data_IF_626971457051
#
_entry.id   IF_626971457051
#
_cell.length_a   1.000
_cell.length_b   1.000
_cell.length_c   1.000
_cell.angle_alpha   90.00
_cell.angle_beta   90.00
_cell.angle_gamma   90.00
#
_symmetry.space_group_name_H-M   'P 1'
#
loop_
_entity.id
_entity.type
_entity.pdbx_description
1 polymer ?
#
# COMPACT_ATOMS: atom_id res chain seq x y z
N UNK A 1 -13.96 20.22 -33.47
CA UNK A 1 -13.39 20.61 -32.21
C UNK A 1 -14.51 19.60 -31.39
N UNK A 2 -13.70 18.34 -30.81
CA UNK A 2 -14.93 17.51 -29.96
C UNK A 2 -14.23 17.51 -28.82
N UNK A 3 -15.44 17.66 -27.84
CA UNK A 3 -15.11 17.37 -26.24
C UNK A 3 -14.43 16.07 -25.97
N UNK A 4 -13.41 16.47 -25.24
CA UNK A 4 -12.76 15.79 -24.81
C UNK A 4 -13.60 15.46 -23.34
N UNK A 5 -14.68 14.54 -22.81
CA UNK A 5 -15.01 14.13 -21.87
C UNK A 5 -13.71 13.77 -20.84
N UNK A 6 -13.42 14.81 -20.17
CA UNK A 6 -12.59 14.22 -19.19
C UNK A 6 -13.36 13.88 -18.08
N UNK A 7 -12.94 12.08 -17.98
CA UNK A 7 -13.14 11.03 -17.45
C UNK A 7 -12.53 11.24 -16.30
N UNK A 8 -13.95 11.58 -15.25
CA UNK A 8 -13.09 12.12 -14.06
C UNK A 8 -13.08 10.13 -13.09
N UNK A 9 -12.25 9.78 -13.67
CA UNK A 9 -11.73 8.54 -12.78
C UNK A 9 -10.85 8.96 -11.08
N UNK A 10 -11.17 9.94 -10.73
CA UNK A 10 -11.46 10.08 -9.27
C UNK A 10 -11.77 9.01 -8.40
N UNK A 11 -11.09 8.18 -8.12
CA UNK A 11 -11.75 6.68 -7.21
C UNK A 11 -11.71 8.13 -5.96
N UNK A 12 -12.86 8.17 -5.48
CA UNK A 12 -13.06 9.47 -4.76
C UNK A 12 -13.03 8.68 -3.26
N UNK A 13 -11.65 9.34 -3.00
CA UNK A 13 -10.99 8.57 -1.47
C UNK A 13 -11.92 9.37 -0.40
N UNK A 14 -12.20 10.44 -0.68
CA UNK A 14 -12.95 11.78 -0.05
C UNK A 14 -14.00 11.38 0.40
N UNK A 15 -14.25 11.21 1.49
CA UNK A 15 -15.74 11.06 1.61
C UNK A 15 -16.35 11.10 3.16
N UNK A 16 -17.90 11.75 3.05
CA UNK A 16 -18.28 11.72 4.84
C UNK A 16 -18.97 11.01 5.63
N UNK A 17 -17.81 9.77 5.12
CA UNK A 17 -18.16 7.77 5.43
C UNK A 17 -16.87 7.35 6.40
N UNK A 18 -15.69 8.10 7.06
CA UNK A 18 -14.80 8.09 7.45
C UNK A 18 -15.45 7.42 9.12
N UNK A 19 -15.16 6.55 9.91
CA UNK A 19 -16.11 6.25 11.04
C UNK A 19 -15.33 7.01 12.08
N UNK A 20 -16.17 7.82 13.33
CA UNK A 20 -16.13 8.46 13.92
C UNK A 20 -15.10 7.78 15.21
N UNK A 21 -15.30 6.66 15.55
CA UNK A 21 -14.25 5.98 16.60
C UNK A 21 -12.82 5.99 15.94
N UNK A 22 -11.96 5.93 16.88
CA UNK A 22 -10.49 5.73 16.85
C UNK A 22 -10.26 4.32 16.39
N UNK A 23 -11.08 3.30 16.73
CA UNK A 23 -10.56 2.00 16.30
C UNK A 23 -11.47 1.95 15.15
N UNK A 24 -12.38 2.30 14.49
CA UNK A 24 -13.21 2.32 13.26
C UNK A 24 -11.92 2.90 12.07
N UNK A 25 -11.64 4.04 12.10
CA UNK A 25 -10.72 4.62 11.29
C UNK A 25 -9.92 3.72 11.39
N UNK A 26 -8.58 3.43 12.52
CA UNK A 26 -7.81 2.37 11.83
C UNK A 26 -7.85 1.15 11.34
N UNK A 27 -9.17 0.26 11.26
CA UNK A 27 -9.55 -0.49 10.75
C UNK A 27 -9.87 -0.48 9.42
N UNK A 28 -10.44 0.80 9.31
CA UNK A 28 -10.93 1.26 7.66
C UNK A 28 -9.63 1.72 6.62
N UNK A 29 -8.69 2.78 7.35
CA UNK A 29 -7.51 2.84 6.96
C UNK A 29 -6.30 1.48 6.46
N UNK A 30 -6.23 0.72 7.73
CA UNK A 30 -5.21 -0.62 7.12
C UNK A 30 -6.12 -1.35 6.20
N UNK A 31 -7.10 -1.15 6.42
CA UNK A 31 -8.17 -2.38 5.51
C UNK A 31 -8.27 -1.71 3.95
N UNK A 32 -7.98 -0.46 3.77
CA UNK A 32 -8.21 0.12 2.87
C UNK A 32 -6.54 -0.05 2.00
N UNK A 33 -5.52 0.61 2.80
CA UNK A 33 -4.09 0.08 2.50
C UNK A 33 -3.97 -1.53 2.10
N UNK A 34 -4.06 -2.87 2.78
CA UNK A 34 -4.00 -4.16 2.52
C UNK A 34 -4.77 -4.32 0.83
N UNK A 35 -6.03 -3.59 0.75
CA UNK A 35 -6.80 -3.41 -0.24
C UNK A 35 -5.77 -3.06 -1.63
N UNK A 36 -4.88 -2.09 -1.66
CA UNK A 36 -4.21 -1.09 -2.51
C UNK A 36 -2.99 -2.06 -2.56
N UNK A 37 -1.90 -2.45 -1.89
CA UNK A 37 -1.39 -3.61 -1.66
C UNK A 37 -1.45 -4.48 -2.54
N UNK A 38 -2.86 -5.46 -2.81
CA UNK A 38 -3.05 -6.38 -3.04
C UNK A 38 -3.48 -5.96 -4.82
N UNK A 39 -3.74 -4.97 -4.94
CA UNK A 39 -3.73 -5.03 -6.58
C UNK A 39 -2.50 -4.56 -7.12
N UNK A 40 -2.00 -3.91 -6.62
CA UNK A 40 -0.67 -3.36 -6.31
C UNK A 40 0.51 -4.87 -7.28
N UNK A 41 0.31 -5.81 -6.32
CA UNK A 41 0.70 -7.02 -6.69
C UNK A 41 0.22 -7.78 -7.64
N UNK A 42 -0.20 -7.81 -7.58
CA UNK A 42 -1.30 -8.34 -9.21
C UNK A 42 -0.85 -7.73 -10.26
N UNK A 43 -1.17 -6.24 -10.25
CA UNK A 43 -0.20 -5.54 -11.55
C UNK A 43 0.57 -5.98 -11.85
N UNK A 44 2.10 -5.70 -10.81
CA UNK A 44 3.30 -5.85 -10.95
C UNK A 44 3.32 -7.52 -11.64
N UNK A 45 2.74 -8.22 -11.14
CA UNK A 45 3.50 -10.40 -11.83
C UNK A 45 2.27 -9.92 -13.07
N UNK A 46 1.45 -9.76 -13.41
CA UNK A 46 0.54 -9.11 -14.64
C UNK A 46 1.88 -8.69 -15.37
N UNK A 47 1.82 -7.23 -15.31
CA UNK A 47 3.14 -6.88 -16.03
C UNK A 47 4.61 -7.24 -16.47
N UNK A 48 4.80 -8.25 -15.48
CA UNK A 48 5.90 -9.36 -15.37
C UNK A 48 5.60 -10.45 -16.22
N UNK A 49 5.02 -11.17 -15.91
CA UNK A 49 4.20 -12.29 -17.11
C UNK A 49 4.32 -11.74 -18.49
N UNK A 50 4.10 -10.60 -18.84
CA UNK A 50 3.70 -10.12 -20.21
C UNK A 50 5.58 -9.29 -20.45
N UNK A 51 6.28 -9.69 -19.86
CA UNK A 51 7.91 -8.96 -19.73
C UNK A 51 7.78 -7.32 -20.21
N UNK A 52 6.76 -6.69 -19.83
CA UNK A 52 6.55 -4.75 -19.43
C UNK A 52 7.71 -4.57 -18.46
N UNK A 53 7.89 -5.51 -17.38
CA UNK A 53 8.40 -5.56 -16.66
C UNK A 53 9.53 -6.76 -17.34
N UNK A 54 10.72 -6.64 -17.45
CA UNK A 54 12.01 -7.44 -18.69
C UNK A 54 12.80 -8.07 -17.46
N UNK A 55 13.11 -8.77 -17.38
CA UNK A 55 13.87 -9.72 -16.54
C UNK A 55 15.62 -9.31 -16.36
N UNK A 56 15.66 -7.82 -17.10
CA UNK A 56 16.88 -7.13 -17.03
C UNK A 56 16.65 -5.99 -15.74
N UNK A 57 15.33 -5.92 -15.46
CA UNK A 57 14.72 -4.90 -14.04
C UNK A 57 16.10 -5.28 -13.00
N UNK A 58 17.08 -4.70 -12.84
CA UNK A 58 17.94 -4.66 -11.57
C UNK A 58 17.68 -3.78 -10.56
N UNK A 59 16.99 -2.90 -10.50
CA UNK A 59 16.46 -1.71 -9.67
C UNK A 59 15.36 -1.55 -9.08
N UNK A 60 15.10 -1.67 -7.53
CA UNK A 60 14.05 -2.02 -6.93
C UNK A 60 14.28 -0.65 -5.81
N UNK A 61 13.75 0.29 -5.40
CA UNK A 61 13.36 0.82 -4.66
C UNK A 61 11.94 1.34 -3.80
N UNK A 62 11.77 1.22 -3.02
CA UNK A 62 10.82 1.89 -2.24
C UNK A 62 11.29 3.45 -1.32
N UNK A 63 10.89 4.99 -1.92
CA UNK A 63 11.10 5.92 -1.76
C UNK A 63 10.70 6.38 -0.52
N UNK A 64 10.77 7.14 0.40
CA UNK A 64 9.58 7.69 1.00
C UNK A 64 8.93 8.98 0.68
N UNK A 65 7.68 8.77 0.84
CA UNK A 65 6.23 9.23 0.40
C UNK A 65 6.86 10.74 0.73
N UNK A 66 7.09 11.95 0.38
CA UNK A 66 7.03 13.43 0.48
C UNK A 66 5.74 13.91 0.74
N UNK A 67 4.63 13.36 0.30
CA UNK A 67 3.14 14.00 0.33
C UNK A 67 2.26 13.50 -0.35
N UNK A 68 0.76 13.39 0.23
CA UNK A 68 -0.55 12.50 -0.09
C UNK A 68 -0.70 12.73 -1.14
N UNK A 69 -0.12 13.35 -2.39
CA UNK A 69 -0.48 13.24 -3.57
C UNK A 69 0.29 14.21 -4.56
N UNK A 70 -0.42 14.31 -5.78
CA UNK A 70 0.72 15.22 -6.74
C UNK A 70 0.95 16.65 -6.50
N UNK A 71 -0.31 16.96 -5.67
CA UNK A 71 -0.53 18.66 -5.40
C UNK A 71 0.15 19.09 -4.10
N UNK A 72 0.49 17.98 -3.59
CA UNK A 72 0.75 18.50 -1.75
C UNK A 72 1.82 19.21 -1.80
N UNK A 73 2.19 19.82 -0.52
CA UNK A 73 3.04 21.16 -0.28
C UNK A 73 3.42 20.86 1.15
N UNK A 74 4.82 22.02 1.28
CA UNK A 74 5.42 21.29 2.66
C UNK A 74 4.41 22.32 3.98
N UNK A 75 3.35 23.31 3.67
CA UNK A 75 2.75 23.93 4.26
C UNK A 75 1.31 23.20 4.36
N UNK A 76 0.91 22.32 3.66
CA UNK A 76 -0.21 21.63 3.79
C UNK A 76 -0.90 20.46 4.95
N UNK A 77 0.19 20.66 6.23
CA UNK A 77 0.26 19.60 7.26
C UNK A 77 -0.62 18.36 6.59
N UNK A 78 -0.88 17.79 5.41
CA UNK A 78 -0.95 16.77 4.90
C UNK A 78 0.33 15.97 4.56
N UNK A 79 1.02 15.38 6.03
CA UNK A 79 1.94 14.34 5.34
C UNK A 79 1.33 13.00 5.21
N UNK A 80 1.77 12.16 4.15
CA UNK A 80 1.30 10.73 3.85
C UNK A 80 1.19 9.95 5.09
N UNK A 81 0.16 9.44 5.22
CA UNK A 81 -0.16 7.90 5.92
C UNK A 81 1.19 7.30 4.71
N UNK A 82 1.47 6.79 5.15
CA UNK A 82 2.70 5.73 4.86
C UNK A 82 2.91 4.98 4.27
N UNK A 83 3.05 4.06 3.27
CA UNK A 83 2.79 2.92 2.50
C UNK A 83 1.90 3.34 1.76
N UNK A 84 1.64 3.93 0.56
CA UNK A 84 0.89 3.12 -1.01
C UNK A 84 1.83 3.95 -2.21
N UNK A 85 2.22 3.30 -3.26
CA UNK A 85 3.11 2.81 -4.43
C UNK A 85 3.50 3.82 -5.25
N UNK A 86 3.70 5.57 -5.42
CA UNK A 86 4.98 6.47 -5.54
C UNK A 86 5.83 5.99 -5.01
N UNK A 87 6.22 5.72 -3.88
CA UNK A 87 7.04 4.47 -3.31
C UNK A 87 8.11 4.05 -4.39
N UNK A 88 7.44 2.97 -4.59
CA UNK A 88 7.65 1.86 -5.90
C UNK A 88 8.11 2.60 -7.17
N UNK A 89 9.84 2.40 -7.02
CA UNK A 89 10.50 2.82 -8.39
C UNK A 89 11.00 1.43 -9.06
N UNK A 90 10.84 1.37 -10.27
CA UNK A 90 11.48 0.14 -11.20
C UNK A 90 12.50 0.64 -12.27
N UNK A 91 13.50 0.44 -11.99
CA UNK A 91 14.31 0.85 -13.66
C UNK A 91 14.38 2.43 -13.70
N UNK A 92 14.20 3.17 -12.28
CA UNK A 92 13.80 5.25 -12.43
C UNK A 92 13.03 5.44 -12.97
N UNK A 93 11.56 4.26 -13.12
CA UNK A 93 10.41 4.43 -13.78
C UNK A 93 8.97 3.65 -12.02
N UNK A 94 8.11 4.68 -12.09
CA UNK A 94 7.10 4.31 -11.67
C UNK A 94 6.65 3.53 -12.30
N UNK A 95 5.87 2.13 -11.51
CA UNK A 95 5.01 1.13 -12.19
C UNK A 95 3.85 1.62 -13.39
N UNK A 96 3.20 2.77 -13.22
CA UNK A 96 1.98 3.15 -13.92
C UNK A 96 2.88 3.88 -15.03
N UNK A 97 4.24 4.46 -14.86
CA UNK A 97 4.77 5.00 -16.06
C UNK A 97 5.23 4.06 -17.68
N UNK A 98 4.98 2.90 -16.98
CA UNK A 98 5.63 1.77 -17.71
C UNK A 98 4.50 1.52 -18.59
N UNK A 99 3.02 1.28 -18.56
CA UNK A 99 2.02 1.58 -19.19
C UNK A 99 1.44 2.45 -20.28
N UNK A 100 2.09 3.54 -19.87
CA UNK A 100 1.94 4.81 -20.31
C UNK A 100 1.81 4.37 -22.48
N UNK A 101 2.89 3.45 -22.47
CA UNK A 101 3.10 3.57 -24.07
C UNK A 101 1.86 2.24 -24.63
N UNK A 102 1.20 1.75 -23.78
CA UNK A 102 0.41 0.79 -24.08
C UNK A 102 -0.79 1.19 -24.06
N UNK A 103 -1.49 1.49 -22.50
CA UNK A 103 -2.78 2.46 -22.25
C UNK A 103 -2.67 3.90 -21.67
N UNK A 104 -2.44 4.27 -21.80
CA UNK A 104 -3.35 5.52 -21.35
C UNK A 104 -4.16 5.79 -19.64
N UNK A 105 -5.24 5.19 -20.12
CA UNK A 105 -6.51 4.93 -19.63
C UNK A 105 -6.17 3.94 -18.55
N UNK A 106 -5.36 3.14 -18.77
CA UNK A 106 -4.40 1.76 -17.56
C UNK A 106 -3.62 2.43 -16.99
N UNK A 107 -2.40 3.62 -17.39
CA UNK A 107 -1.95 4.42 -16.96
C UNK A 107 -2.34 5.37 -15.74
N UNK A 108 -3.61 6.17 -16.04
CA UNK A 108 -4.24 6.68 -15.19
C UNK A 108 -5.26 5.79 -14.25
N UNK A 109 -5.68 4.82 -14.47
CA UNK A 109 -6.37 4.23 -12.83
C UNK A 109 -5.33 3.65 -12.26
N UNK A 110 -4.06 3.42 -12.82
CA UNK A 110 -3.07 2.72 -11.82
C UNK A 110 -2.87 4.21 -11.18
N UNK A 111 -2.30 5.29 -11.70
CA UNK A 111 -2.22 6.25 -11.02
C UNK A 111 -2.99 6.23 -9.82
N UNK A 112 -4.50 5.90 -10.00
CA UNK A 112 -5.55 6.03 -9.23
C UNK A 112 -5.27 5.65 -7.52
N UNK A 113 -4.23 4.15 -7.62
CA UNK A 113 -3.72 3.19 -6.44
C UNK A 113 -2.97 3.99 -5.97
N UNK A 114 -2.22 5.30 -6.49
CA UNK A 114 -1.14 5.89 -6.53
C UNK A 114 -1.57 7.30 -5.99
N UNK A 115 -2.63 8.04 -5.62
CA UNK A 115 -3.13 9.41 -5.18
C UNK A 115 -4.01 9.47 -4.14
N UNK A 116 -3.95 10.36 -3.74
CA UNK A 116 -4.25 10.91 -2.00
C UNK A 116 -4.44 9.48 -1.47
N UNK A 117 -3.72 9.83 -0.05
CA UNK A 117 -3.79 9.27 1.39
C UNK A 117 -5.47 9.58 1.88
N UNK A 118 -6.06 9.23 2.94
CA UNK A 118 -7.12 9.57 3.51
C UNK A 118 -6.29 10.75 4.61
N UNK A 119 -7.25 11.73 4.67
CA UNK A 119 -7.05 12.83 5.95
C UNK A 119 -7.31 12.01 7.24
N UNK A 120 -6.22 11.88 7.85
CA UNK A 120 -6.54 10.94 9.31
C UNK A 120 -5.87 12.38 10.52
N UNK A 121 -5.95 12.11 11.69
CA UNK A 121 -5.69 12.49 12.92
C UNK A 121 -3.86 11.82 12.74
N UNK A 122 -3.51 13.02 13.57
CA UNK A 122 -2.12 13.18 13.13
C UNK A 122 -1.16 12.07 14.26
N UNK A 123 -1.95 11.24 14.74
CA UNK A 123 -1.55 10.36 15.26
C UNK A 123 -1.96 8.69 14.59
N UNK A 124 -2.16 9.15 13.80
CA UNK A 124 -2.18 7.59 13.10
C UNK A 124 -1.14 8.22 12.05
N UNK A 125 -0.42 9.35 11.69
CA UNK A 125 0.64 9.48 10.30
C UNK A 125 1.55 8.79 11.71
N UNK A 126 2.00 9.61 13.03
CA UNK A 126 3.11 9.18 14.37
C UNK A 126 3.16 7.57 13.89
N UNK A 127 1.96 7.08 14.10
CA UNK A 127 2.34 5.45 14.36
C UNK A 127 2.95 4.82 13.01
N UNK A 128 2.12 5.26 11.75
CA UNK A 128 3.27 5.22 10.59
C UNK A 128 4.05 5.12 10.57
N UNK A 129 4.92 6.64 11.11
CA UNK A 129 6.36 6.87 10.66
C UNK A 129 6.84 6.10 11.60
N UNK A 130 6.52 5.52 12.65
CA UNK A 130 7.40 4.89 13.85
C UNK A 130 7.33 3.69 13.44
N UNK A 131 6.43 2.95 12.87
CA UNK A 131 6.29 1.52 12.05
C UNK A 131 7.69 1.98 11.34
N UNK A 132 7.89 3.27 10.19
CA UNK A 132 8.79 2.68 9.37
C UNK A 132 10.04 3.37 9.92
N UNK A 133 10.24 3.73 11.10
CA UNK A 133 11.28 3.83 11.86
C UNK A 133 12.00 2.64 12.33
N UNK A 134 11.64 1.40 11.96
CA UNK A 134 11.83 0.47 12.56
C UNK A 134 13.04 -0.08 12.23
N UNK A 135 14.36 -0.26 12.44
CA UNK A 135 15.37 -0.76 11.54
C UNK A 135 15.04 -1.79 10.84
N UNK A 136 15.80 -2.48 10.02
CA UNK A 136 15.57 -4.03 9.46
C UNK A 136 14.80 -4.22 9.33
N UNK A 137 13.53 -4.13 10.03
CA UNK A 137 12.00 -4.91 9.85
C UNK A 137 10.79 -3.89 9.79
N UNK A 138 10.70 -3.34 8.76
CA UNK A 138 9.80 -2.40 8.74
C UNK A 138 8.83 -2.00 7.37
N UNK A 139 7.35 -1.52 7.48
CA UNK A 139 6.38 -1.72 6.77
C UNK A 139 7.03 -1.42 5.00
N UNK A 140 7.73 -0.77 4.69
CA UNK A 140 8.05 -0.34 3.60
C UNK A 140 8.85 -1.46 2.60
N UNK A 141 10.25 -1.77 3.99
CA UNK A 141 10.77 -3.23 3.55
C UNK A 141 10.20 -4.42 3.07
N UNK A 142 8.90 -4.42 3.90
CA UNK A 142 7.92 -5.71 3.70
C UNK A 142 7.17 -5.58 2.62
N UNK A 143 6.82 -4.14 2.41
CA UNK A 143 6.03 -4.09 0.90
C UNK A 143 6.84 -4.35 -0.64
N UNK A 144 8.44 -3.86 -0.42
CA UNK A 144 9.63 -3.65 -1.01
C UNK A 144 9.47 -5.05 -1.49
N UNK A 145 9.74 -6.00 -0.14
CA UNK A 145 9.79 -7.58 -0.60
C UNK A 145 8.46 -8.39 -1.40
N UNK A 146 7.49 -7.86 -0.57
CA UNK A 146 6.37 -8.40 -2.13
C UNK A 146 6.57 -8.36 -3.09
N UNK A 147 6.67 -7.21 -3.87
CA UNK A 147 6.20 -6.35 -4.84
C UNK A 147 7.84 -7.15 -5.50
N UNK A 148 8.85 -7.01 -5.06
CA UNK A 148 9.85 -8.14 -5.32
C UNK A 148 9.29 -9.53 -5.60
N UNK A 149 9.13 -10.38 -4.83
CA UNK A 149 8.89 -11.91 -4.97
C UNK A 149 6.91 -11.67 -6.10
N UNK A 150 6.46 -10.48 -6.01
CA UNK A 150 5.24 -11.22 -7.08
C UNK A 150 5.95 -10.60 -8.98
N UNK A 151 7.00 -9.88 -9.01
CA UNK A 151 7.68 -9.70 -10.10
C UNK A 151 8.88 -11.20 -10.18
N UNK A 152 9.53 -11.64 -9.54
CA UNK A 152 10.07 -12.79 -9.70
C UNK A 152 9.18 -13.62 -10.28
N UNK A 153 7.99 -14.22 -9.28
CA UNK A 153 7.13 -14.93 -9.87
C UNK A 153 6.84 -14.87 -11.07
N UNK A 154 6.09 -13.59 -11.57
CA UNK A 154 5.77 -13.58 -13.04
C UNK A 154 6.78 -13.89 -13.91
N UNK A 155 8.25 -13.53 -13.92
CA UNK A 155 9.03 -13.71 -14.50
C UNK A 155 9.89 -15.21 -14.86
N UNK A 156 9.52 -15.91 -14.00
CA UNK A 156 10.49 -17.10 -13.91
C UNK A 156 9.45 -18.23 -14.34
N UNK A 157 7.81 -17.89 -14.69
CA UNK A 157 7.30 -18.64 -15.50
C UNK A 157 5.85 -19.03 -14.78
N UNK A 158 5.42 -17.80 -14.31
CA UNK A 158 3.64 -18.00 -13.63
C UNK A 158 2.89 -18.07 -15.17
N UNK A 159 1.91 -18.91 -14.65
CA UNK A 159 0.90 -18.95 -15.54
C UNK A 159 -0.07 -17.92 -15.62
N UNK A 160 -0.92 -17.36 -16.51
CA UNK A 160 -1.78 -16.52 -16.56
C UNK A 160 -3.29 -17.09 -17.07
N UNK A 161 -3.39 -17.68 -15.69
CA UNK A 161 -4.78 -18.12 -15.05
C UNK A 161 -5.13 -17.84 -13.88
N UNK A 162 -6.32 -17.66 -13.47
CA UNK A 162 -6.34 -17.10 -12.45
C UNK A 162 -6.01 -17.56 -11.20
N UNK A 163 -6.29 -19.03 -11.12
CA UNK A 163 -5.28 -19.64 -10.24
C UNK A 163 -4.05 -19.65 -9.60
N UNK A 164 -3.42 -19.61 -10.99
CA UNK A 164 -1.93 -19.65 -10.71
C UNK A 164 -1.38 -17.74 -10.16
N UNK A 165 -2.05 -16.79 -10.81
CA UNK A 165 -1.84 -15.28 -10.63
C UNK A 165 -2.63 -15.34 -9.32
N UNK A 166 -3.51 -16.30 -8.82
CA UNK A 166 -4.01 -15.80 -7.68
C UNK A 166 -3.39 -16.07 -6.15
N UNK A 167 -2.54 -17.24 -6.54
CA UNK A 167 -1.84 -18.33 -5.30
C UNK A 167 -0.17 -17.53 -5.36
N UNK A 168 0.23 -17.08 -6.70
CA UNK A 168 2.04 -16.22 -6.76
C UNK A 168 1.14 -14.90 -5.81
N UNK A 169 0.23 -14.56 -6.17
CA UNK A 169 -0.29 -12.91 -5.06
C UNK A 169 -0.74 -13.17 -3.73
N UNK A 170 -0.87 -14.32 -3.56
CA UNK A 170 -1.65 -14.69 -1.92
C UNK A 170 -0.19 -15.00 -1.42
N UNK A 171 1.28 -15.15 -2.22
CA UNK A 171 2.91 -15.28 -1.32
C UNK A 171 3.41 -14.28 -1.26
N UNK A 172 3.45 -13.77 -2.46
CA UNK A 172 3.57 -12.05 -2.47
C UNK A 172 3.13 -11.09 -1.09
N UNK A 173 1.75 -11.09 -0.91
CA UNK A 173 1.18 -10.68 0.03
C UNK A 173 1.82 -10.76 1.23
N UNK A 174 1.83 -12.52 1.73
CA UNK A 174 2.12 -13.23 2.58
C UNK A 174 3.42 -12.51 2.91
N UNK A 175 4.36 -11.98 2.19
CA UNK A 175 5.93 -11.54 2.93
C UNK A 175 5.42 -10.10 3.49
N UNK A 176 4.46 -9.18 2.92
CA UNK A 176 4.30 -7.78 3.46
C UNK A 176 3.72 -8.55 4.64
N UNK A 177 2.57 -8.70 4.77
CA UNK A 177 1.55 -9.20 6.21
C UNK A 177 2.48 -9.10 7.20
N UNK A 178 3.24 -10.22 6.99
CA UNK A 178 4.70 -11.05 8.11
C UNK A 178 5.15 -10.28 8.71
N UNK A 179 6.16 -9.35 7.74
CA UNK A 179 6.87 -7.93 7.81
C UNK A 179 5.70 -6.88 8.92
N UNK A 180 4.76 -6.55 8.13
CA UNK A 180 3.90 -5.01 9.19
C UNK A 180 3.40 -5.83 10.15
N UNK A 181 2.88 -7.22 10.91
CA UNK A 181 3.03 -7.80 11.69
C UNK A 181 4.58 -7.73 12.67
N UNK A 182 5.66 -8.07 12.22
CA UNK A 182 6.43 -7.77 13.16
C UNK A 182 6.94 -6.53 13.50
N UNK A 183 6.89 -5.28 12.39
CA UNK A 183 6.98 -3.96 12.76
C UNK A 183 5.85 -3.48 13.99
N UNK A 184 5.07 -3.97 13.84
CA UNK A 184 3.94 -3.47 14.79
C UNK A 184 3.82 -3.71 16.29
N UNK A 185 4.16 -5.55 15.74
CA UNK A 185 4.54 -5.66 17.23
C UNK A 185 5.66 -5.11 18.21
N UNK A 186 6.92 -4.38 17.53
CA UNK A 186 7.84 -3.80 18.17
C UNK A 186 7.57 -2.74 18.33
N UNK A 187 6.95 -2.23 17.84
CA UNK A 187 6.04 -0.48 17.83
C UNK A 187 5.34 -0.84 19.33
N UNK A 188 4.28 -1.66 19.45
CA UNK A 188 3.57 -1.98 20.81
C UNK A 188 4.65 -2.20 21.75
N UNK A 189 5.30 -2.93 21.46
CA UNK A 189 6.19 -3.46 22.90
C UNK A 189 7.04 -1.99 23.22
N UNK A 190 7.46 -1.22 22.30
CA UNK A 190 8.30 0.34 22.56
C UNK A 190 6.98 0.82 23.09
N UNK A 191 5.78 1.13 23.16
CA UNK A 191 5.37 1.81 23.57
C UNK A 191 4.41 1.80 24.68
N UNK A 192 4.40 0.57 25.04
CA UNK A 192 4.24 -0.10 26.08
C UNK A 192 5.59 -0.07 27.70
N UNK A 193 6.49 0.08 27.11
CA UNK A 193 8.18 0.54 27.94
C UNK A 193 7.70 1.94 27.96
N UNK A 194 7.86 2.57 27.07
CA UNK A 194 7.08 4.27 27.30
C UNK A 194 6.08 4.67 28.28
N UNK A 195 5.30 3.88 27.70
CA UNK A 195 4.09 3.95 29.37
C UNK A 195 4.42 3.89 30.34
N UNK A 196 5.05 2.62 30.94
CA UNK A 196 6.10 2.17 31.82
C UNK A 196 7.02 2.84 33.00
N UNK A 197 7.34 4.49 32.24
CA UNK A 197 8.48 5.17 33.10
C UNK A 197 7.96 6.06 34.23
N UNK A 198 8.25 6.17 34.95
CA UNK A 198 8.11 6.78 36.09
C UNK A 198 7.89 8.26 36.30
N UNK A 199 8.40 8.91 35.54
CA UNK A 199 8.17 10.03 35.40
C UNK A 199 7.34 10.51 33.47
N UNK A 200 5.94 10.83 33.54
CA UNK A 200 5.62 11.23 32.51
C UNK A 200 4.69 12.42 32.52
N UNK A 201 4.73 12.96 31.95
CA UNK A 201 3.57 14.49 31.56
C UNK A 201 2.90 13.65 30.93
N UNK A 202 1.26 14.39 31.71
CA UNK A 202 -0.15 13.97 31.21
C UNK A 202 -0.45 14.06 29.85
N UNK A 203 -0.09 14.90 29.14
CA UNK A 203 -0.01 14.96 27.59
C UNK A 203 0.50 14.06 26.87
N UNK A 204 1.80 13.88 27.45
CA UNK A 204 2.06 12.78 26.33
C UNK A 204 1.72 11.30 26.84
N UNK A 205 1.39 11.18 28.46
CA UNK A 205 1.19 9.67 28.54
C UNK A 205 -0.67 9.68 27.59
N UNK A 206 -1.46 10.46 27.54
CA UNK A 206 -2.59 10.50 26.77
C UNK A 206 -2.69 10.42 25.37
N UNK A 207 -1.36 11.13 24.81
CA UNK A 207 -1.19 10.40 23.43
C UNK A 207 -0.25 9.28 22.84
N UNK A 208 0.46 8.99 23.61
CA UNK A 208 1.24 7.30 23.77
C UNK A 208 0.04 6.61 23.76
N UNK A 209 -1.07 6.55 24.65
CA UNK A 209 -2.10 5.27 25.19
C UNK A 209 -3.06 5.36 23.77
N UNK A 210 -3.25 6.35 22.70
CA UNK A 210 -3.55 6.78 21.75
C UNK A 210 -2.90 5.90 20.75
N UNK A 211 -1.93 6.52 20.63
CA UNK A 211 -1.01 5.85 19.91
C UNK A 211 -0.56 3.98 19.71
N UNK A 212 -0.72 3.34 20.96
CA UNK A 212 -0.76 2.49 21.51
C UNK A 212 -2.02 1.71 20.90
N UNK A 213 -3.51 2.37 21.26
CA UNK A 213 -4.75 2.17 20.32
C UNK A 213 -4.49 1.57 19.32
N UNK A 214 -4.04 2.58 18.35
CA UNK A 214 -4.12 2.67 16.81
C UNK A 214 -3.69 1.35 16.80
N UNK A 215 -2.03 1.47 16.95
CA UNK A 215 -0.99 0.47 16.43
C UNK A 215 -1.55 -0.87 16.54
N UNK A 216 -2.40 -0.95 18.15
CA UNK A 216 -2.68 -2.02 18.45
C UNK A 216 -3.91 -2.83 16.96
N UNK A 217 -4.63 -2.05 16.74
CA UNK A 217 -5.46 -1.71 15.68
C UNK A 217 -5.34 -2.34 14.29
N UNK A 218 -4.06 -1.69 14.27
CA UNK A 218 -3.41 -1.93 13.17
C UNK A 218 -3.12 -3.41 12.85
N UNK A 219 -2.00 -3.30 13.71
CA UNK A 219 -1.80 -5.09 13.99
C UNK A 219 -3.05 -6.07 13.71
N UNK A 220 -4.13 -6.01 14.53
CA UNK A 220 -5.23 -6.56 14.50
C UNK A 220 -5.80 -6.81 12.62
N UNK A 221 -5.68 -5.40 12.01
CA UNK A 221 -6.03 -5.72 11.08
C UNK A 221 -4.95 -6.04 9.66
N UNK A 222 -4.15 -5.74 9.86
CA UNK A 222 -3.25 -6.75 9.27
C UNK A 222 -2.93 -8.19 9.19
N UNK A 223 -3.64 -8.63 10.31
CA UNK A 223 -3.73 -10.42 9.98
C UNK A 223 -4.79 -10.49 9.85
N UNK A 224 -5.63 -9.53 9.30
CA UNK A 224 -7.45 -9.89 9.00
C UNK A 224 -7.13 -10.41 7.53
N UNK A 225 -7.19 -11.82 7.19
CA UNK A 225 -7.37 -12.51 6.26
C UNK A 225 -8.19 -11.87 4.76
N UNK A 226 -9.37 -11.58 5.73
CA UNK A 226 -10.45 -10.78 4.56
C UNK A 226 -9.95 -10.13 3.46
N UNK A 227 -8.77 -9.51 3.71
CA UNK A 227 -8.63 -8.13 2.91
C UNK A 227 -7.91 -9.31 1.59
N UNK A 228 -7.29 -10.15 1.86
CA UNK A 228 -6.68 -10.90 0.60
C UNK A 228 -8.00 -11.14 -0.20
N UNK A 229 -8.99 -11.91 0.33
CA UNK A 229 -10.04 -12.29 -0.24
C UNK A 229 -11.03 -11.23 -0.95
N UNK A 230 -11.34 -10.54 -0.04
CA UNK A 230 -12.00 -9.30 -0.85
C UNK A 230 -11.32 -8.73 -2.15
N UNK A 231 -10.01 -8.63 -1.81
CA UNK A 231 -9.22 -7.82 -3.03
C UNK A 231 -8.72 -8.36 -4.11
N UNK A 232 -8.29 -9.56 -3.93
CA UNK A 232 -8.54 -10.03 -5.45
C UNK A 232 -10.20 -10.35 -5.60
N UNK A 233 -10.41 -9.55 -6.30
CA UNK A 233 -12.02 -9.69 -6.82
C UNK A 233 -11.76 -10.54 -7.86
N UNK A 234 -12.31 -11.41 -7.43
CA UNK A 234 -12.47 -13.18 -8.18
C UNK A 234 -13.45 -12.44 -9.47
N UNK A 235 -13.88 -11.71 -9.67
CA UNK A 235 -14.57 -10.68 -10.72
C UNK A 235 -13.49 -10.38 -12.21
N UNK A 236 -12.73 -9.30 -11.64
CA UNK A 236 -11.66 -8.88 -12.16
C UNK A 236 -10.41 -9.48 -12.79
N UNK A 237 -10.03 -10.45 -11.84
CA UNK A 237 -8.65 -11.19 -12.02
C UNK A 237 -8.38 -11.49 -13.87
N UNK A 238 -9.77 -12.20 -14.27
CA UNK A 238 -10.10 -12.61 -15.55
C UNK A 238 -9.95 -11.24 -16.60
N UNK A 239 -10.55 -10.12 -16.20
CA UNK A 239 -10.68 -9.10 -17.24
C UNK A 239 -9.10 -8.11 -17.00
N UNK A 240 -8.49 -8.18 -15.83
CA UNK A 240 -6.79 -7.95 -15.97
C UNK A 240 -6.26 -8.72 -16.75
N UNK A 241 -6.57 -10.21 -16.77
CA UNK A 241 -5.53 -10.81 -17.58
C UNK A 241 -5.72 -10.42 -19.29
N UNK A 242 -7.42 -10.57 -19.45
CA UNK A 242 -7.11 -10.42 -20.56
C UNK A 242 -7.35 -9.11 -21.35
N UNK A 243 -6.99 -7.80 -20.26
CA UNK A 243 -6.29 -6.97 -20.64
C UNK A 243 -4.74 -6.90 -21.02
N UNK A 244 -3.93 -7.97 -20.10
CA UNK A 244 -2.68 -7.59 -20.23
C UNK A 244 -2.29 -8.62 -21.72
N UNK A 245 -3.25 -9.49 -21.90
CA UNK A 245 -2.83 -10.74 -23.07
C UNK A 245 -3.09 -9.39 -24.15
N UNK A 246 -3.29 -8.08 -24.25
CA UNK A 246 -3.36 -6.83 -25.36
C UNK A 246 -1.97 -6.31 -25.57
N UNK A 247 -0.86 -6.06 -24.54
CA UNK A 247 0.24 -5.65 -24.45
C UNK A 247 1.10 -6.74 -25.24
#
# INVERSE_FOLDING_TARGET
MGDRQQVDYFIDFGDETSPKSIRGRAIWHEGRRQRVIVSILLELHLMALTELIPKSCRSFKVEKAAWQDNEGRADDDTQAAHCVPRQLVLNGKHPHEILERYSMDRRDFMQGYFGKTDLLPVNFNKCDSRAERVPLVNIAEGFRKACRAAITSGQIGGQMTQSSVGVEVAAAFSHYTSHARNTYNICILRLKQKLQRPVIKPADKDRWKEQLQITQNYLQEVNNTSAFAENIRLAEVKNLIDLYKTF
#
